data_IF_388538298951
#
_entry.id   IF_388538298951
#
_cell.length_a   1.000
_cell.length_b   1.000
_cell.length_c   1.000
_cell.angle_alpha   90.00
_cell.angle_beta   90.00
_cell.angle_gamma   90.00
#
_symmetry.space_group_name_H-M   'P 1'
#
loop_
_entity.id
_entity.type
_entity.pdbx_description
1 polymer ?
#
# COMPACT_ATOMS: atom_id res chain seq x y z
N UNK A 1 13.98 -4.86 19.16
CA UNK A 1 12.84 -4.46 19.32
C UNK A 1 11.96 -4.66 17.42
N UNK A 2 10.68 -4.82 17.83
CA UNK A 2 9.73 -5.50 16.83
C UNK A 2 9.30 -4.67 15.77
N UNK A 3 9.74 -4.31 14.79
CA UNK A 3 8.61 -3.35 13.58
C UNK A 3 8.27 -4.01 12.64
N UNK A 4 6.74 -4.10 12.75
CA UNK A 4 6.49 -4.27 11.16
C UNK A 4 6.24 -3.69 10.19
N UNK A 5 6.55 -3.84 8.57
CA UNK A 5 6.50 -2.59 7.93
C UNK A 5 5.46 -3.19 6.81
N UNK A 6 4.53 -2.73 6.05
CA UNK A 6 3.72 -3.58 5.64
C UNK A 6 2.91 -2.69 4.28
N UNK A 7 3.05 -3.30 3.74
CA UNK A 7 2.11 -2.33 2.43
C UNK A 7 0.48 -1.92 2.95
N UNK A 8 -0.16 -1.89 2.13
CA UNK A 8 -1.89 -1.00 2.23
C UNK A 8 -2.83 -1.79 1.28
N UNK A 9 -2.47 -1.23 0.16
CA UNK A 9 -3.40 -1.65 -1.28
C UNK A 9 -2.90 -3.66 -1.33
N UNK A 10 -4.03 -4.54 -1.57
CA UNK A 10 -3.67 -6.01 -2.11
C UNK A 10 -4.07 -6.35 -0.48
N UNK A 11 -3.05 -5.69 0.66
CA UNK A 11 -3.26 -6.25 2.09
C UNK A 11 -3.89 -5.79 2.99
N UNK A 12 -4.21 -4.73 3.16
CA UNK A 12 -5.29 -4.19 4.29
C UNK A 12 -6.80 -3.69 3.25
N UNK A 13 -6.27 -3.28 2.04
CA UNK A 13 -7.56 -2.68 1.44
C UNK A 13 -7.47 -3.12 -0.23
N UNK A 14 -8.71 -3.17 -1.14
CA UNK A 14 -8.53 -3.32 -2.27
C UNK A 14 -7.61 -2.05 -2.92
N UNK A 15 -7.68 -2.28 -4.42
CA UNK A 15 -6.91 -1.23 -4.80
C UNK A 15 -7.55 -0.25 -5.28
N UNK A 16 -7.27 1.01 -4.71
CA UNK A 16 -7.61 2.26 -4.96
C UNK A 16 -8.38 2.62 -6.35
N UNK A 17 -7.02 2.33 -6.95
CA UNK A 17 -7.39 3.05 -8.57
C UNK A 17 -8.53 2.17 -9.39
N UNK A 18 -8.24 0.72 -8.73
CA UNK A 18 -9.55 0.06 -9.51
C UNK A 18 -10.82 -0.09 -9.48
N UNK A 19 -11.16 0.08 -7.40
CA UNK A 19 -12.38 0.50 -7.14
C UNK A 19 -12.80 2.22 -7.69
N UNK A 20 -11.80 3.12 -8.14
CA UNK A 20 -12.14 4.27 -8.79
C UNK A 20 -12.68 3.81 -9.99
N UNK A 21 -12.01 3.29 -10.69
CA UNK A 21 -11.98 2.97 -12.46
C UNK A 21 -13.52 2.49 -12.26
N UNK A 22 -13.85 0.91 -11.38
CA UNK A 22 -14.86 0.33 -11.98
C UNK A 22 -16.31 1.33 -11.66
N UNK A 23 -16.28 1.82 -10.31
CA UNK A 23 -17.20 2.86 -9.38
C UNK A 23 -17.58 4.16 -10.35
N UNK A 24 -16.66 4.76 -11.01
CA UNK A 24 -16.97 5.82 -11.85
C UNK A 24 -17.22 5.58 -13.57
N UNK A 25 -16.76 4.11 -14.04
CA UNK A 25 -17.20 3.76 -15.16
C UNK A 25 -16.13 4.24 -16.24
N UNK A 26 -14.73 4.58 -15.64
CA UNK A 26 -13.43 4.86 -16.19
C UNK A 26 -12.43 3.82 -16.43
N UNK A 27 -12.92 3.08 -17.44
CA UNK A 27 -11.71 1.63 -17.36
C UNK A 27 -10.39 2.09 -17.19
N UNK A 28 -9.81 3.24 -17.93
CA UNK A 28 -8.76 3.39 -18.37
C UNK A 28 -7.91 4.05 -17.04
N UNK A 29 -8.59 4.22 -15.62
CA UNK A 29 -7.72 4.25 -14.41
C UNK A 29 -7.48 3.30 -13.37
N UNK A 30 -8.14 1.79 -14.61
CA UNK A 30 -7.48 0.60 -14.00
C UNK A 30 -5.79 0.59 -14.38
N UNK A 31 -5.74 0.91 -15.09
CA UNK A 31 -4.08 0.93 -15.33
C UNK A 31 -3.15 0.80 -14.16
N UNK A 32 -2.21 -0.12 -13.76
CA UNK A 32 -1.50 -0.03 -12.82
C UNK A 32 -0.08 0.01 -13.11
N UNK A 33 0.83 -0.29 -12.42
CA UNK A 33 2.25 -0.44 -12.60
C UNK A 33 2.82 -1.60 -13.24
N UNK A 34 2.08 -2.60 -13.11
CA UNK A 34 2.17 -4.00 -14.05
C UNK A 34 2.33 -3.55 -15.74
N UNK A 35 0.83 -2.18 -16.33
CA UNK A 35 1.23 -1.83 -17.52
C UNK A 35 1.62 -0.99 -17.63
N UNK A 36 2.73 -0.19 -16.47
CA UNK A 36 3.09 1.33 -16.90
C UNK A 36 4.08 1.17 -15.92
N UNK A 37 5.16 0.54 -15.66
CA UNK A 37 6.47 0.68 -14.94
C UNK A 37 7.19 1.92 -14.10
N UNK A 38 7.10 3.06 -15.02
CA UNK A 38 7.48 4.41 -14.67
C UNK A 38 5.92 5.00 -14.17
N UNK A 39 6.46 5.38 -12.91
CA UNK A 39 5.12 6.11 -11.75
C UNK A 39 5.27 6.85 -12.15
N UNK A 40 6.05 7.82 -12.31
CA UNK A 40 5.69 9.68 -12.84
C UNK A 40 4.54 9.05 -14.44
N UNK A 41 5.09 8.39 -15.64
CA UNK A 41 4.38 8.42 -16.43
C UNK A 41 2.53 8.11 -15.74
N UNK A 42 2.17 6.95 -15.00
CA UNK A 42 1.62 6.29 -14.85
C UNK A 42 0.48 7.55 -14.01
N UNK A 43 1.14 8.19 -13.27
CA UNK A 43 0.51 9.38 -12.68
C UNK A 43 0.00 10.29 -13.67
N UNK A 44 0.95 11.10 -13.98
CA UNK A 44 0.35 12.02 -15.02
C UNK A 44 -0.72 11.39 -16.17
N UNK A 45 -0.75 10.30 -16.83
CA UNK A 45 -1.27 9.58 -17.14
C UNK A 45 -3.07 9.79 -16.66
N UNK A 46 -2.94 9.62 -15.88
CA UNK A 46 -4.29 9.65 -14.38
C UNK A 46 -4.65 10.88 -13.95
N UNK A 47 -3.96 11.77 -13.66
CA UNK A 47 -4.19 12.98 -13.62
C UNK A 47 -4.99 13.60 -14.79
N UNK A 48 -4.79 13.41 -16.37
CA UNK A 48 -4.93 13.76 -17.40
C UNK A 48 -6.44 13.28 -17.35
N UNK A 49 -6.92 11.82 -16.96
CA UNK A 49 -8.08 11.05 -17.38
C UNK A 49 -8.87 12.82 -16.04
N UNK A 50 -8.27 12.17 -15.39
CA UNK A 50 -9.07 12.86 -14.26
C UNK A 50 -9.56 14.20 -14.66
N UNK A 51 -8.67 15.20 -15.17
CA UNK A 51 -9.13 16.33 -15.71
C UNK A 51 -9.95 16.20 -16.47
N UNK A 52 -9.79 15.42 -18.01
CA UNK A 52 -10.89 15.10 -19.20
C UNK A 52 -11.98 14.96 -19.20
N UNK A 53 -12.59 13.96 -17.45
CA UNK A 53 -13.41 13.42 -16.94
C UNK A 53 -13.73 14.48 -16.08
N UNK A 54 -13.48 15.37 -15.34
CA UNK A 54 -13.66 16.67 -14.62
C UNK A 54 -14.17 15.59 -13.44
N UNK A 55 -13.16 14.76 -12.70
CA UNK A 55 -13.74 13.82 -11.83
C UNK A 55 -12.61 14.14 -10.43
N UNK A 56 -13.09 15.04 -9.44
CA UNK A 56 -12.50 16.02 -8.68
C UNK A 56 -12.19 14.87 -7.70
N UNK A 57 -11.06 15.60 -6.29
CA UNK A 57 -10.73 14.58 -4.91
C UNK A 57 -11.99 14.72 -4.54
N UNK A 58 -12.91 15.16 -4.36
CA UNK A 58 -14.11 14.89 -3.51
C UNK A 58 -14.67 13.47 -4.20
N UNK A 59 -15.58 13.30 -5.58
CA UNK A 59 -15.78 12.11 -6.05
C UNK A 59 -14.40 11.12 -6.09
N UNK A 60 -13.82 10.81 -6.04
CA UNK A 60 -12.86 9.92 -5.29
C UNK A 60 -13.03 9.70 -3.97
N UNK A 61 -12.95 10.54 -3.28
CA UNK A 61 -13.22 10.13 -1.84
C UNK A 61 -13.93 9.74 -1.72
N UNK A 62 -15.32 10.16 -1.87
CA UNK A 62 -17.26 9.19 -1.71
C UNK A 62 -16.70 7.96 -2.24
N UNK A 63 -16.03 7.50 -3.60
CA UNK A 63 -15.75 5.99 -3.86
C UNK A 63 -15.02 5.35 -2.47
N UNK A 64 -13.81 5.72 -2.14
CA UNK A 64 -13.00 5.58 -1.20
C UNK A 64 -13.70 5.00 0.03
N UNK A 65 -14.88 6.14 0.59
CA UNK A 65 -15.89 6.01 1.64
C UNK A 65 -16.48 4.52 1.83
N UNK A 66 -16.82 4.66 0.73
CA UNK A 66 -17.72 3.21 0.71
C UNK A 66 -16.96 1.80 0.50
N UNK A 67 -15.37 2.14 0.26
CA UNK A 67 -14.78 0.94 0.31
C UNK A 67 -14.59 0.30 1.89
N UNK A 68 -14.11 -1.32 1.70
CA UNK A 68 -14.00 -2.26 2.79
C UNK A 68 -12.86 -2.37 3.19
N UNK A 69 -11.83 -2.52 4.00
CA UNK A 69 -10.85 -3.90 4.48
C UNK A 69 -11.08 -4.35 4.32
N UNK A 70 -9.97 -5.54 3.79
CA UNK A 70 -9.97 -6.83 3.63
C UNK A 70 -10.66 -7.52 4.54
N UNK A 71 -11.18 -9.01 4.46
CA UNK A 71 -11.91 -9.66 5.77
C UNK A 71 -10.57 -10.17 6.71
N UNK A 72 -10.79 -9.74 7.44
CA UNK A 72 -9.93 -10.49 8.85
C UNK A 72 -8.63 -9.21 8.87
N UNK A 73 -8.49 -8.05 8.24
CA UNK A 73 -7.54 -7.09 8.17
C UNK A 73 -7.40 -5.86 9.29
N UNK A 74 -8.64 -5.90 10.10
CA UNK A 74 -8.23 -5.70 11.28
C UNK A 74 -7.71 -6.54 12.71
N UNK A 75 -8.24 -7.18 12.62
CA UNK A 75 -8.00 -8.48 13.84
C UNK A 75 -6.26 -8.95 13.44
N UNK A 76 -5.97 -9.02 11.92
CA UNK A 76 -4.74 -9.07 11.66
C UNK A 76 -4.13 -7.86 12.20
N UNK A 77 -4.56 -6.78 12.30
CA UNK A 77 -3.32 -5.37 12.31
C UNK A 77 -3.72 -5.26 13.91
N UNK A 78 -4.41 -5.36 14.48
CA UNK A 78 -4.68 -5.21 15.77
C UNK A 78 -3.63 -6.39 16.38
N UNK A 79 -3.48 -8.06 16.28
CA UNK A 79 -2.22 -8.95 16.74
C UNK A 79 -1.31 -8.53 16.53
N UNK A 80 -0.92 -7.85 14.85
CA UNK A 80 0.55 -7.14 15.12
C UNK A 80 0.74 -6.51 16.23
N UNK A 81 0.02 -4.89 16.49
CA UNK A 81 -0.03 -4.05 17.50
C UNK A 81 0.62 -4.45 19.12
N UNK A 82 -0.01 -5.57 18.96
CA UNK A 82 0.10 -6.57 20.00
C UNK A 82 1.28 -7.01 20.56
N UNK A 83 2.17 -7.35 19.58
CA UNK A 83 3.44 -7.92 19.19
C UNK A 83 4.28 -6.97 19.37
N UNK A 84 4.14 -5.98 18.31
CA UNK A 84 5.07 -5.18 18.15
C UNK A 84 4.96 -3.57 17.96
N UNK A 85 5.33 -3.06 16.99
CA UNK A 85 4.98 -1.46 16.26
C UNK A 85 4.65 -1.91 14.39
N UNK A 86 3.67 -1.47 14.61
CA UNK A 86 3.63 -1.48 12.98
C UNK A 86 3.32 -0.13 12.33
N UNK A 87 3.88 0.24 10.99
CA UNK A 87 4.09 0.98 10.10
C UNK A 87 3.32 0.31 8.89
N UNK A 88 2.58 0.96 8.36
CA UNK A 88 2.55 1.04 6.68
C UNK A 88 2.94 2.12 5.85
N UNK A 89 3.95 1.23 4.58
CA UNK A 89 4.53 1.75 3.81
C UNK A 89 3.71 1.97 2.55
N UNK A 90 3.16 2.87 2.08
CA UNK A 90 2.39 2.47 0.68
C UNK A 90 2.61 3.84 -0.38
N UNK A 91 2.21 3.34 -1.50
CA UNK A 91 2.42 4.44 -2.63
C UNK A 91 1.25 5.30 -2.76
N UNK A 92 0.12 5.17 -1.93
CA UNK A 92 -0.75 5.40 -1.47
C UNK A 92 -0.44 7.66 -1.92
N UNK A 93 -1.93 7.97 -1.53
CA UNK A 93 -1.46 9.59 -1.29
C UNK A 93 -2.59 9.73 0.24
N UNK A 94 -2.01 10.48 0.74
CA UNK A 94 -2.52 10.64 2.29
C UNK A 94 -4.06 11.07 1.90
N UNK A 95 -4.11 12.30 0.85
CA UNK A 95 -5.95 12.45 0.21
C UNK A 95 -6.58 11.39 0.41
N UNK A 96 -6.13 10.50 0.10
CA UNK A 96 -7.14 9.30 -0.27
C UNK A 96 -7.40 8.31 0.98
N UNK A 97 -6.11 8.12 1.68
CA UNK A 97 -5.88 7.03 2.93
C UNK A 97 -7.06 7.92 3.80
N UNK A 98 -7.30 8.93 4.00
CA UNK A 98 -8.25 9.28 5.29
C UNK A 98 -9.34 8.43 5.45
N UNK A 99 -10.37 8.09 4.58
CA UNK A 99 -11.67 7.78 5.04
C UNK A 99 -11.01 5.45 5.30
N UNK A 100 -9.99 5.38 4.48
CA UNK A 100 -9.85 3.82 5.20
C UNK A 100 -8.90 3.89 6.00
N UNK A 101 -8.14 4.89 6.86
CA UNK A 101 -7.31 4.82 7.87
C UNK A 101 -8.46 4.41 9.16
N UNK A 102 -9.32 5.33 8.86
CA UNK A 102 -10.85 5.65 10.24
C UNK A 102 -11.05 3.81 10.48
N UNK A 103 -10.86 2.91 9.52
CA UNK A 103 -11.29 1.46 9.66
C UNK A 103 -10.37 0.33 10.29
N UNK A 104 -9.10 1.10 9.66
CA UNK A 104 -8.08 0.45 10.49
C UNK A 104 -7.33 0.57 11.66
N UNK A 105 -8.51 1.50 12.23
CA UNK A 105 -7.81 2.27 13.47
C UNK A 105 -6.46 3.13 13.43
N UNK A 106 -6.22 3.71 12.72
CA UNK A 106 -4.93 5.04 12.44
C UNK A 106 -3.99 4.39 12.66
N UNK A 107 -3.31 3.67 11.40
CA UNK A 107 -1.94 2.71 12.07
C UNK A 107 -1.07 4.04 11.70
N UNK A 108 0.19 4.24 11.74
CA UNK A 108 1.24 5.09 11.02
C UNK A 108 0.99 4.74 9.94
N UNK A 109 0.89 5.38 8.89
CA UNK A 109 1.00 5.87 7.27
C UNK A 109 1.97 6.81 6.64
N UNK A 110 2.84 6.22 6.12
CA UNK A 110 3.99 6.71 4.95
C UNK A 110 3.66 6.42 3.75
N UNK A 111 3.54 7.85 2.98
CA UNK A 111 2.70 7.85 1.65
C UNK A 111 3.41 8.85 1.26
N UNK A 112 2.68 8.96 -0.52
CA UNK A 112 2.97 10.20 -1.01
C UNK A 112 1.72 11.46 -0.67
N UNK A 113 1.69 12.44 -1.25
CA UNK A 113 0.38 13.74 -1.37
C UNK A 113 0.13 13.92 -2.49
N UNK A 114 -0.96 14.80 -2.81
CA UNK A 114 -1.62 14.86 -4.30
C UNK A 114 -1.54 16.53 -4.01
N UNK A 115 -1.08 17.59 -4.91
CA UNK A 115 -1.70 19.09 -4.97
C UNK A 115 -2.67 19.06 -5.59
N UNK A 116 -3.25 20.09 -4.63
CA UNK A 116 -5.23 19.79 -4.82
C UNK A 116 -5.48 21.62 -5.15
N UNK A 117 -6.04 21.93 -5.74
CA UNK A 117 -6.33 23.23 -5.64
C UNK A 117 -7.95 23.75 -4.89
N UNK A 118 -8.36 25.06 -4.73
CA UNK A 118 -8.70 25.63 -4.15
C UNK A 118 -10.42 24.98 -4.50
N UNK A 119 -10.34 24.33 -5.93
CA UNK A 119 -11.75 23.37 -5.94
C UNK A 119 -11.79 22.50 -5.87
N UNK A 120 -10.79 21.31 -5.66
CA UNK A 120 -10.75 19.98 -5.35
C UNK A 120 -10.35 19.48 -6.17
N UNK A 121 -9.84 19.99 -7.51
CA UNK A 121 -9.02 19.60 -8.88
C UNK A 121 -7.76 18.87 -8.13
N UNK A 122 -7.28 17.87 -8.61
CA UNK A 122 -5.90 17.22 -8.18
C UNK A 122 -5.10 17.56 -9.45
N UNK A 123 -3.91 19.11 -9.27
CA UNK A 123 -3.35 18.95 -10.35
C UNK A 123 -1.94 19.02 -10.29
N UNK A 124 -1.48 17.92 -9.66
CA UNK A 124 -0.42 17.38 -9.33
C UNK A 124 -0.08 16.15 -8.12
N UNK A 125 0.94 15.73 -7.91
CA UNK A 125 1.41 14.69 -6.95
C UNK A 125 2.51 14.71 -6.22
N UNK A 126 3.25 14.65 -5.33
CA UNK A 126 4.13 15.21 -4.81
C UNK A 126 4.77 13.65 -3.77
N UNK A 127 5.86 12.86 -4.57
CA UNK A 127 6.55 12.07 -4.27
C UNK A 127 6.96 12.53 -2.80
N UNK A 128 6.92 11.45 -1.42
CA UNK A 128 7.69 11.92 -0.15
C UNK A 128 9.27 11.60 -0.09
N UNK A 129 9.32 10.54 -1.14
CA UNK A 129 10.81 10.11 -0.59
C UNK A 129 11.01 9.03 -2.11
N UNK A 130 12.20 9.12 -3.38
CA UNK A 130 12.23 8.17 -4.24
C UNK A 130 12.58 6.64 -3.37
N UNK A 131 12.05 5.74 -3.98
CA UNK A 131 11.96 4.53 -3.08
C UNK A 131 11.83 4.48 -1.55
N UNK A 132 10.58 5.49 -1.33
CA UNK A 132 10.35 5.17 -0.11
C UNK A 132 10.30 4.14 0.84
N UNK A 133 9.66 3.30 0.60
CA UNK A 133 9.63 1.58 1.29
C UNK A 133 10.59 1.23 1.72
N UNK A 134 11.93 1.12 0.71
CA UNK A 134 13.31 0.45 1.35
C UNK A 134 13.69 1.59 2.20
N UNK A 135 13.57 2.66 2.11
CA UNK A 135 14.59 3.78 3.04
C UNK A 135 14.12 4.12 4.09
N UNK A 136 12.92 3.87 4.38
CA UNK A 136 12.12 3.50 5.28
C UNK A 136 12.53 2.66 6.46
N UNK A 137 12.58 1.36 5.75
CA UNK A 137 13.02 -0.35 6.20
C UNK A 137 14.55 -0.01 6.76
N UNK A 138 14.94 0.48 6.09
CA UNK A 138 16.58 0.96 6.11
C UNK A 138 16.09 2.20 7.82
N UNK A 139 16.20 2.57 7.65
CA UNK A 139 16.11 3.39 8.72
C UNK A 139 15.76 2.94 10.24
N UNK A 140 14.87 2.05 9.69
CA UNK A 140 14.16 1.31 11.13
C UNK A 140 15.29 0.97 11.31
N UNK A 141 16.12 -0.11 10.59
CA UNK A 141 16.86 -1.02 10.86
C UNK A 141 18.15 -0.43 11.43
N UNK A 142 18.83 1.03 11.05
CA UNK A 142 19.21 1.72 11.35
C UNK A 142 19.18 2.15 13.03
N UNK A 143 17.67 2.67 12.95
CA UNK A 143 17.20 2.51 14.98
C UNK A 143 17.42 1.05 15.54
N UNK A 144 17.79 0.19 15.13
CA UNK A 144 18.14 -1.28 15.97
C UNK A 144 16.50 -1.43 15.78
N UNK A 145 15.67 -1.59 14.95
CA UNK A 145 14.89 -2.33 15.08
C UNK A 145 15.11 -3.86 13.99
N UNK A 146 14.34 -4.59 14.63
CA UNK A 146 13.85 -6.09 13.65
C UNK A 146 12.89 -6.00 13.28
N UNK A 147 13.24 -5.51 11.81
CA UNK A 147 11.91 -5.63 10.79
C UNK A 147 11.63 -6.72 10.17
N UNK A 148 10.33 -6.74 10.75
CA UNK A 148 9.29 -7.83 9.69
C UNK A 148 8.66 -7.18 8.30
N UNK A 149 9.00 -7.57 6.87
CA UNK A 149 7.96 -6.65 6.06
C UNK A 149 6.92 -7.80 5.26
N UNK A 150 5.81 -6.93 5.01
CA UNK A 150 5.19 -7.85 3.97
C UNK A 150 4.47 -6.96 2.60
N UNK A 151 4.24 -7.62 1.77
CA UNK A 151 3.69 -6.70 0.42
C UNK A 151 3.25 -7.83 -0.79
N UNK A 152 2.86 -7.16 -1.56
CA UNK A 152 2.59 -8.49 -2.56
C UNK A 152 2.81 -8.17 -4.24
N UNK A 153 3.30 -6.77 -3.85
CA UNK A 153 3.69 -7.37 -5.69
C UNK A 153 5.20 -6.16 -6.04
N UNK A 154 5.37 -5.72 -7.10
CA UNK A 154 7.06 -4.95 -7.70
C UNK A 154 7.41 -3.96 -6.67
N UNK A 155 6.43 -3.24 -6.47
CA UNK A 155 6.57 -2.20 -6.09
C UNK A 155 7.06 -1.81 -4.18
N UNK A 156 6.82 -3.33 -3.80
CA UNK A 156 6.96 -3.92 -2.33
C UNK A 156 8.57 -4.74 -2.39
N UNK A 157 8.92 -4.87 -3.65
CA UNK A 157 10.31 -5.77 -3.63
C UNK A 157 11.73 -5.15 -3.17
N UNK A 158 11.97 -4.02 -3.19
CA UNK A 158 13.03 -3.16 -2.46
C UNK A 158 12.82 -2.95 -0.98
N UNK A 159 11.26 -2.79 -0.49
CA UNK A 159 11.12 -2.94 0.92
C UNK A 159 11.20 -4.70 1.69
N UNK A 160 10.83 -5.46 0.94
CA UNK A 160 10.98 -6.72 1.30
C UNK A 160 12.63 -7.68 1.49
N UNK A 161 13.32 -7.07 0.66
CA UNK A 161 14.90 -7.38 0.52
C UNK A 161 15.35 -6.72 1.26
N UNK A 162 15.02 -5.17 1.69
CA UNK A 162 15.88 -4.55 2.70
C UNK A 162 15.22 -4.88 4.73
N UNK A 163 14.15 -5.78 4.74
CA UNK A 163 13.78 -5.89 6.21
C UNK A 163 14.62 -7.06 6.56
N UNK A 164 14.91 -7.65 8.12
CA UNK A 164 15.39 -8.71 8.36
C UNK A 164 14.76 -10.03 7.91
N UNK A 165 13.54 -10.18 7.61
CA UNK A 165 12.47 -11.07 6.98
C UNK A 165 11.26 -10.52 6.53
N UNK A 166 10.76 -11.23 5.43
CA UNK A 166 10.08 -10.89 4.64
C UNK A 166 8.88 -12.23 4.46
N UNK A 167 7.83 -11.77 3.87
CA UNK A 167 6.45 -12.74 3.69
C UNK A 167 5.87 -12.23 2.24
N UNK A 168 5.96 -12.76 1.31
CA UNK A 168 4.61 -12.29 0.30
C UNK A 168 2.78 -12.11 0.86
N UNK A 169 2.38 -11.17 0.92
CA UNK A 169 1.22 -11.80 1.20
C UNK A 169 0.12 -11.95 -0.48
N UNK A 170 -0.24 -12.76 -0.83
CA UNK A 170 -1.11 -13.03 -1.90
C UNK A 170 -0.56 -12.45 -3.23
N UNK A 171 0.47 -12.72 -3.72
CA UNK A 171 1.36 -12.52 -4.70
C UNK A 171 0.66 -13.13 -6.13
N UNK A 172 0.52 -12.18 -7.08
CA UNK A 172 0.70 -13.41 -8.41
C UNK A 172 1.37 -14.17 -8.66
N UNK A 173 0.76 -15.53 -9.16
CA UNK A 173 1.67 -16.36 -8.95
C UNK A 173 3.01 -16.36 -10.02
N UNK A 174 3.24 -15.50 -11.51
CA UNK A 174 4.55 -14.85 -11.63
C UNK A 174 5.26 -14.17 -10.78
N UNK A 175 4.88 -13.35 -9.90
CA UNK A 175 5.63 -12.64 -8.68
C UNK A 175 5.96 -13.59 -8.04
N UNK A 176 5.51 -14.38 -7.30
CA UNK A 176 5.72 -15.44 -6.26
C UNK A 176 6.98 -16.46 -7.16
N UNK A 177 6.67 -16.57 -8.26
CA UNK A 177 7.82 -17.30 -8.69
C UNK A 177 8.76 -16.94 -9.35
N UNK A 178 8.90 -15.71 -9.55
CA UNK A 178 9.83 -14.88 -9.70
C UNK A 178 11.26 -14.58 -8.20
N UNK A 179 10.57 -14.69 -7.31
CA UNK A 179 10.78 -14.47 -5.69
C UNK A 179 10.31 -15.57 -4.97
N UNK A 180 10.41 -16.87 -5.81
CA UNK A 180 10.75 -18.10 -4.59
C UNK A 180 11.26 -18.48 -3.56
N UNK A 181 12.61 -17.59 -2.96
CA UNK A 181 12.95 -17.38 -2.12
C UNK A 181 11.89 -16.72 -0.76
N UNK A 182 11.44 -16.41 -1.19
CA UNK A 182 10.42 -15.73 -0.37
C UNK A 182 9.25 -16.55 0.33
N UNK A 183 8.51 -16.94 1.29
CA UNK A 183 7.97 -17.54 1.67
C UNK A 183 6.25 -16.96 1.61
N UNK A 184 5.59 -17.50 0.93
CA UNK A 184 4.24 -16.78 0.30
C UNK A 184 2.81 -17.25 1.49
N UNK A 185 2.40 -15.88 1.99
CA UNK A 185 0.89 -16.25 2.70
C UNK A 185 -0.20 -16.38 1.91
N UNK A 186 -1.21 -16.96 1.76
CA UNK A 186 -2.68 -16.42 1.03
C UNK A 186 -3.59 -16.07 1.91
N UNK A 187 -3.78 -16.00 3.27
CA UNK A 187 -4.14 -15.50 3.90
C UNK A 187 -3.70 -14.84 5.46
N UNK A 188 -4.37 -14.09 6.28
CA UNK A 188 -3.79 -13.86 7.25
C UNK A 188 -3.76 -14.70 8.60
N UNK A 189 -4.22 -15.99 8.69
CA UNK A 189 -3.70 -17.05 9.02
C UNK A 189 -2.32 -17.49 9.23
N UNK A 190 -2.10 -17.98 7.68
CA UNK A 190 -0.70 -18.12 7.20
C UNK A 190 0.25 -17.01 7.13
N UNK A 191 -0.36 -15.87 6.81
CA UNK A 191 0.83 -14.89 7.06
C UNK A 191 1.21 -14.15 8.53
N UNK A 192 -0.25 -14.66 9.51
CA UNK A 192 0.08 -14.63 11.26
C UNK A 192 1.60 -16.22 11.54
N UNK A 193 1.15 -17.07 10.81
CA UNK A 193 1.84 -18.19 11.22
C UNK A 193 3.39 -17.90 10.63
N UNK A 194 3.76 -17.42 9.28
CA UNK A 194 5.14 -17.03 8.75
C UNK A 194 5.58 -15.97 9.94
N UNK A 195 5.05 -15.13 10.23
CA UNK A 195 5.68 -14.11 11.10
C UNK A 195 6.12 -14.33 12.70
N UNK A 196 5.16 -15.09 12.87
CA UNK A 196 5.73 -16.40 14.32
C UNK A 196 6.80 -16.74 14.22
N UNK A 197 7.27 -17.47 13.04
CA UNK A 197 8.51 -18.16 13.06
C UNK A 197 9.81 -16.95 13.19
N UNK A 198 9.55 -15.96 12.80
CA UNK A 198 10.78 -14.76 13.11
C UNK A 198 10.51 -14.04 13.73
N UNK A 199 9.48 -14.42 14.65
CA UNK A 199 8.92 -13.72 16.22
C UNK A 199 9.87 -14.47 17.19
N UNK A 200 11.41 -13.66 18.09
CA UNK A 200 11.88 -14.58 18.73
C UNK A 200 11.66 -14.26 20.64
#
# INVERSE_FOLDING_TARGET
MLLFALDLEGVFIPEIWIAVSERMGVKELARTTRDEPDYDKLMRYRLDILEREKISLFDIQKVISQMRQLDGAKEFLDWLKSVGRVVILSDTFEQFAKPLMAQLDYPTLFCHSLEVDSKGKITGYKLRLNDQKRKAVEAFRGLNFEVIASGDSYNDLSMLRSANAAVLYKPTAKFAAENSDLPVAQNYAELKTQFEKFIK
#
